data_IF_712501523340
#
_entry.id   IF_712501523340
#
_cell.length_a   1.000
_cell.length_b   1.000
_cell.length_c   1.000
_cell.angle_alpha   90.00
_cell.angle_beta   90.00
_cell.angle_gamma   90.00
#
_symmetry.space_group_name_H-M   'P 1'
#
loop_
_entity.id
_entity.type
_entity.pdbx_description
1 polymer ?
#
# COMPACT_ATOMS: atom_id res chain seq x y z
N UNK A 1 -19.43 18.36 0.45
CA UNK A 1 -19.47 17.31 0.16
C UNK A 1 -18.81 16.72 1.91
N UNK A 2 -19.53 15.81 2.52
CA UNK A 2 -19.18 15.50 4.16
C UNK A 2 -17.79 14.28 3.78
N UNK A 3 -16.81 15.04 4.16
CA UNK A 3 -15.55 14.24 4.01
C UNK A 3 -15.42 12.70 4.98
N UNK A 4 -15.91 12.10 4.06
CA UNK A 4 -16.26 10.85 4.77
C UNK A 4 -14.52 9.97 5.11
N UNK A 5 -14.54 9.87 6.48
CA UNK A 5 -13.26 8.96 6.98
C UNK A 5 -13.35 7.77 6.44
N UNK A 6 -12.17 7.44 5.28
CA UNK A 6 -12.15 5.91 4.46
C UNK A 6 -11.45 4.75 5.69
N UNK A 7 -10.37 5.64 6.59
CA UNK A 7 -10.17 4.55 7.49
C UNK A 7 -9.44 5.23 8.60
N UNK A 8 -9.90 4.83 10.05
CA UNK A 8 -10.25 4.94 11.45
C UNK A 8 -8.76 4.20 12.26
N UNK A 9 -8.58 4.90 12.52
CA UNK A 9 -7.62 3.72 13.78
C UNK A 9 -7.88 4.30 15.51
N UNK A 10 -8.59 3.44 16.44
CA UNK A 10 -8.32 4.62 17.48
C UNK A 10 -7.67 3.17 18.46
N UNK A 11 -6.87 3.84 18.88
CA UNK A 11 -6.10 2.98 20.57
C UNK A 11 -4.54 1.92 19.85
N UNK A 12 -5.09 1.85 18.78
CA UNK A 12 -4.47 0.42 18.16
C UNK A 12 -3.02 0.06 18.95
N UNK A 13 -2.87 -1.05 19.64
CA UNK A 13 -1.72 -1.84 20.07
C UNK A 13 -1.49 -2.79 19.69
N UNK A 14 -0.34 -3.52 18.99
CA UNK A 14 0.34 -5.13 18.95
C UNK A 14 1.01 -4.79 19.06
N UNK A 15 1.05 -6.27 20.02
CA UNK A 15 2.66 -7.01 20.61
C UNK A 15 2.62 -8.22 20.18
N UNK A 16 4.01 -9.10 20.21
CA UNK A 16 4.44 -10.35 20.15
C UNK A 16 5.17 -10.84 20.91
N UNK A 17 4.68 -11.94 22.03
CA UNK A 17 4.64 -12.25 22.91
C UNK A 17 5.03 -11.17 23.94
N UNK A 18 6.29 -10.89 24.55
CA UNK A 18 6.76 -9.73 24.83
C UNK A 18 6.79 -8.68 24.65
N UNK A 19 7.33 -8.23 22.81
CA UNK A 19 7.87 -7.03 22.50
C UNK A 19 6.31 -6.43 21.74
N UNK A 20 6.52 -5.27 22.38
CA UNK A 20 5.34 -4.25 21.99
C UNK A 20 6.27 -3.79 20.33
N UNK A 21 5.51 -3.64 19.55
CA UNK A 21 5.19 -3.73 18.13
C UNK A 21 4.93 -2.31 17.30
N UNK A 22 3.80 -2.14 17.65
CA UNK A 22 2.72 -0.72 17.64
C UNK A 22 1.98 -0.54 18.95
N UNK A 23 1.83 1.12 19.02
CA UNK A 23 1.80 1.40 20.98
C UNK A 23 1.21 2.68 20.34
N UNK A 24 -0.06 2.69 20.95
CA UNK A 24 -1.49 3.79 20.87
C UNK A 24 -1.56 4.16 19.33
N UNK A 25 -1.43 4.21 18.55
CA UNK A 25 -1.85 4.29 16.57
C UNK A 25 -3.13 5.01 17.22
N UNK A 26 -3.21 5.81 16.82
CA UNK A 26 -4.39 6.96 16.22
C UNK A 26 -4.08 7.54 14.92
N UNK A 27 -4.97 7.33 14.08
CA UNK A 27 -4.78 7.78 12.76
C UNK A 27 -6.46 7.91 12.12
N UNK A 28 -6.62 9.07 10.93
CA UNK A 28 -7.69 9.16 10.33
C UNK A 28 -7.24 9.37 8.81
N UNK A 29 -7.82 8.75 7.88
CA UNK A 29 -7.64 8.76 6.41
C UNK A 29 -8.74 8.91 5.66
N UNK A 30 -8.67 10.24 4.87
CA UNK A 30 -10.21 10.99 4.14
C UNK A 30 -9.74 9.56 3.05
N UNK A 31 -11.30 9.83 1.92
CA UNK A 31 -11.24 9.59 0.42
C UNK A 31 -10.35 10.19 -0.60
N UNK A 32 -9.76 9.68 -1.43
CA UNK A 32 -9.11 10.61 -2.78
C UNK A 32 -7.91 11.18 -2.38
N UNK A 33 -6.95 10.54 -1.41
CA UNK A 33 -5.76 10.55 -1.30
C UNK A 33 -4.52 9.72 -1.69
N UNK A 34 -3.31 10.23 -1.82
CA UNK A 34 -2.51 9.04 -1.70
C UNK A 34 -1.66 9.61 -0.36
N UNK A 35 -1.29 8.71 0.04
CA UNK A 35 -0.82 8.75 1.66
C UNK A 35 0.82 8.07 1.31
N UNK A 36 1.58 8.83 1.83
CA UNK A 36 3.05 7.80 2.54
C UNK A 36 3.00 7.63 4.12
N UNK A 37 2.92 6.50 4.08
CA UNK A 37 3.48 5.68 5.21
C UNK A 37 5.16 5.37 5.62
N UNK A 38 5.45 6.20 6.05
CA UNK A 38 7.16 6.55 5.64
C UNK A 38 7.54 6.58 7.32
N UNK A 39 8.79 5.57 7.04
CA UNK A 39 9.71 5.74 8.66
C UNK A 39 10.77 4.33 8.12
N UNK A 40 11.50 4.09 9.28
CA UNK A 40 12.76 3.21 8.81
C UNK A 40 12.27 1.91 8.82
N UNK A 41 13.38 0.93 8.45
CA UNK A 41 12.73 -0.33 8.39
C UNK A 41 12.78 -1.23 10.24
N UNK A 42 11.72 -1.87 10.21
CA UNK A 42 11.28 -2.39 11.51
C UNK A 42 10.56 -1.64 12.50
N UNK A 43 10.36 -0.38 12.13
CA UNK A 43 9.15 0.90 12.36
C UNK A 43 8.14 -0.15 12.84
N UNK A 44 7.29 -0.92 12.28
CA UNK A 44 5.80 -1.30 12.50
C UNK A 44 5.50 -1.21 11.50
N UNK A 45 5.45 -0.43 10.45
CA UNK A 45 5.09 -0.58 8.79
C UNK A 45 4.28 -1.61 8.36
N UNK A 46 4.86 -2.57 8.35
CA UNK A 46 4.26 -4.19 7.64
C UNK A 46 3.44 -4.40 8.51
N UNK A 47 3.45 -4.32 9.84
CA UNK A 47 2.52 -4.77 10.96
C UNK A 47 1.02 -3.76 11.16
N UNK A 48 1.39 -2.43 10.76
CA UNK A 48 0.41 -1.99 10.63
C UNK A 48 -0.20 -2.08 9.44
N UNK A 49 0.39 -2.11 8.04
CA UNK A 49 -0.67 -2.94 6.83
C UNK A 49 -1.27 -4.00 7.21
N UNK A 50 -0.08 -5.06 7.70
CA UNK A 50 -1.20 -6.16 8.01
C UNK A 50 -2.17 -6.02 8.95
N UNK A 51 -2.55 -5.37 10.07
CA UNK A 51 -3.56 -4.94 11.10
C UNK A 51 -4.82 -4.67 9.92
N UNK A 52 -4.59 -3.16 9.30
CA UNK A 52 -5.82 -3.22 8.34
C UNK A 52 -5.81 -4.04 7.25
N UNK A 53 -5.35 -5.10 6.80
CA UNK A 53 -5.60 -6.18 5.86
C UNK A 53 -6.03 -7.09 6.82
N UNK A 54 -6.59 -6.95 8.29
CA UNK A 54 -7.20 -8.40 9.20
C UNK A 54 -6.20 -9.58 8.15
N UNK A 55 -5.04 -9.75 8.47
CA UNK A 55 -4.23 -10.35 8.50
C UNK A 55 -3.43 -10.53 9.87
N UNK A 56 -3.38 -9.62 10.56
CA UNK A 56 -3.32 -9.93 11.93
C UNK A 56 -4.47 -8.96 12.91
N UNK A 57 -4.16 -9.60 14.21
CA UNK A 57 -5.31 -9.42 14.99
C UNK A 57 -4.50 -7.92 15.60
N UNK A 58 -5.54 -7.13 16.29
CA UNK A 58 -4.84 -6.33 17.34
C UNK A 58 -4.56 -7.10 18.94
N UNK A 59 -3.80 -6.36 19.51
CA UNK A 59 -3.45 -6.86 21.23
C UNK A 59 -4.66 -5.82 22.04
N UNK A 60 -5.09 -4.58 21.77
CA UNK A 60 -5.96 -3.67 21.62
C UNK A 60 -6.74 -2.55 20.81
N UNK A 61 -7.68 -1.73 20.75
CA UNK A 61 -7.73 -0.74 20.08
C UNK A 61 -8.85 -1.47 19.12
N UNK A 62 -9.25 -0.78 17.89
CA UNK A 62 -9.71 -0.89 16.80
C UNK A 62 -9.69 -0.25 15.58
N UNK A 63 -9.73 -0.99 13.95
CA UNK A 63 -9.48 -0.24 13.07
C UNK A 63 -11.21 -0.66 11.94
N UNK A 64 -11.63 0.44 11.61
CA UNK A 64 -12.90 0.52 11.17
C UNK A 64 -12.13 1.29 9.68
N UNK A 65 -13.00 0.98 8.74
CA UNK A 65 -13.22 0.96 7.04
C UNK A 65 -14.56 1.37 7.23
N UNK A 66 -14.47 2.61 6.39
CA UNK A 66 -15.96 3.28 6.21
C UNK A 66 -16.78 3.28 7.15
N UNK A 67 -16.10 3.06 8.42
CA UNK A 67 -16.86 2.99 9.74
C UNK A 67 -17.40 1.92 9.89
N UNK A 68 -16.95 0.92 9.34
CA UNK A 68 -16.81 -0.63 9.81
C UNK A 68 -16.14 -1.34 10.11
N UNK A 69 -16.16 -2.08 11.18
CA UNK A 69 -14.60 -2.97 11.62
C UNK A 69 -14.15 -4.14 10.24
N UNK A 70 -13.06 -4.17 10.63
CA UNK A 70 -12.36 -4.93 9.41
C UNK A 70 -13.02 -6.47 9.85
N UNK A 71 -13.20 -6.68 8.28
CA UNK A 71 -13.30 -8.16 8.45
C UNK A 71 -13.71 -8.71 6.59
N UNK A 72 -14.76 -9.52 6.73
CA UNK A 72 -15.01 -10.03 5.06
C UNK A 72 -15.97 -8.79 4.05
N UNK A 73 -16.46 -8.18 4.54
CA UNK A 73 -17.00 -6.84 4.17
C UNK A 73 -15.91 -5.76 3.37
N UNK A 74 -14.75 -5.51 4.60
CA UNK A 74 -13.91 -4.49 4.16
C UNK A 74 -13.33 -5.12 3.39
N UNK A 75 -12.24 -6.49 3.26
CA UNK A 75 -11.65 -7.12 2.20
C UNK A 75 -12.21 -7.06 1.18
N UNK A 76 -13.28 -6.95 0.60
CA UNK A 76 -13.57 -6.66 -0.40
C UNK A 76 -13.76 -5.21 -1.25
N UNK A 77 -13.51 -4.23 -0.29
CA UNK A 77 -13.12 -2.87 -1.32
C UNK A 77 -11.33 -2.66 -0.77
N UNK A 78 -10.52 -3.27 0.06
CA UNK A 78 -9.31 -3.13 -0.10
C UNK A 78 -8.56 -3.86 -1.56
N UNK A 79 -7.38 -3.48 -1.65
CA UNK A 79 -6.51 -3.75 -2.90
C UNK A 79 -4.87 -4.44 -1.68
N UNK A 80 -4.80 -5.36 -1.71
CA UNK A 80 -3.64 -4.84 -1.00
C UNK A 80 -2.10 -5.88 -1.74
N UNK A 81 -1.19 -5.00 -1.89
CA UNK A 81 0.26 -5.61 -2.45
C UNK A 81 1.06 -5.79 -1.29
N UNK A 82 1.52 -7.03 -1.14
CA UNK A 82 2.88 -7.43 0.08
C UNK A 82 3.72 -7.47 -0.44
N UNK A 83 5.01 -6.68 0.32
CA UNK A 83 6.28 -6.69 0.03
C UNK A 83 6.88 -7.94 -0.80
N UNK A 84 6.59 -9.50 -0.23
CA UNK A 84 6.95 -10.39 -0.97
C UNK A 84 5.70 -11.06 -2.07
N UNK A 85 5.94 -11.36 -2.81
CA UNK A 85 4.73 -12.57 -4.04
C UNK A 85 4.77 -13.17 -2.92
N UNK A 86 3.31 -13.42 -3.20
CA UNK A 86 2.32 -14.81 -2.92
C UNK A 86 2.03 -15.62 -3.61
N UNK A 87 1.80 -15.37 -4.85
CA UNK A 87 1.49 -15.97 -6.27
C UNK A 87 1.87 -17.19 -6.20
N UNK A 88 1.40 -17.96 -6.41
CA UNK A 88 1.92 -19.69 -6.75
C UNK A 88 2.26 -19.65 -8.37
N UNK A 89 3.93 -19.99 -8.05
CA UNK A 89 4.72 -20.18 -8.99
C UNK A 89 4.47 -20.84 -10.31
N UNK A 90 3.63 -22.00 -9.78
CA UNK A 90 3.07 -23.00 -10.83
C UNK A 90 2.19 -22.74 -12.18
N UNK A 91 1.45 -21.44 -11.52
CA UNK A 91 0.42 -21.52 -12.00
C UNK A 91 1.16 -20.50 -13.34
N UNK A 92 0.35 -20.31 -14.49
CA UNK A 92 0.22 -19.45 -15.30
C UNK A 92 0.44 -18.13 -14.65
N UNK A 93 0.51 -17.02 -15.88
CA UNK A 93 -0.35 -15.85 -15.27
C UNK A 93 -2.16 -15.99 -15.52
N UNK A 94 -2.33 -16.20 -16.75
CA UNK A 94 -3.84 -16.56 -17.37
C UNK A 94 -4.43 -16.65 -16.37
N UNK A 95 -4.19 -18.12 -15.29
CA UNK A 95 -4.95 -19.13 -14.31
C UNK A 95 -5.01 -18.02 -12.94
N UNK A 96 -3.62 -17.11 -13.24
CA UNK A 96 -4.18 -16.48 -11.50
C UNK A 96 -4.41 -15.37 -11.81
N UNK A 97 -4.83 -14.78 -13.47
CA UNK A 97 -6.54 -13.43 -13.44
C UNK A 97 -7.23 -14.24 -13.39
N UNK A 98 -7.59 -15.82 -14.01
CA UNK A 98 -8.83 -16.11 -13.80
C UNK A 98 -9.33 -16.34 -12.22
N UNK A 99 -8.22 -17.17 -11.35
CA UNK A 99 -8.43 -17.08 -10.13
C UNK A 99 -8.95 -15.50 -9.37
N UNK A 100 -8.41 -14.39 -9.74
CA UNK A 100 -8.72 -13.54 -9.23
C UNK A 100 -10.06 -13.02 -9.69
N UNK A 101 -10.66 -13.31 -10.92
CA UNK A 101 -11.85 -12.82 -11.16
C UNK A 101 -12.91 -14.04 -10.67
N UNK A 102 -12.34 -14.89 -10.33
CA UNK A 102 -13.35 -16.01 -9.62
C UNK A 102 -13.48 -15.41 -8.25
N UNK A 103 -12.48 -14.94 -7.76
CA UNK A 103 -12.75 -14.47 -5.97
C UNK A 103 -13.04 -13.36 -5.56
N UNK A 104 -12.98 -12.34 -6.47
CA UNK A 104 -13.44 -10.63 -6.54
C UNK A 104 -14.07 -10.39 -7.30
N UNK A 105 -15.14 -9.86 -7.23
CA UNK A 105 -16.06 -9.47 -7.79
C UNK A 105 -15.92 -7.78 -8.59
N UNK A 106 -14.96 -7.24 -8.05
CA UNK A 106 -14.54 -6.14 -8.61
C UNK A 106 -13.29 -5.94 -8.74
N UNK A 107 -12.77 -7.37 -9.38
CA UNK A 107 -11.31 -7.47 -10.26
C UNK A 107 -11.52 -7.29 -11.80
N UNK A 108 -10.92 -6.45 -12.38
CA UNK A 108 -11.32 -5.69 -13.86
C UNK A 108 -10.23 -7.01 -14.55
N UNK A 109 -10.21 -8.24 -15.51
CA UNK A 109 -9.21 -8.90 -16.03
C UNK A 109 -9.18 -8.56 -17.55
N UNK A 110 -10.18 -8.00 -17.79
CA UNK A 110 -9.50 -7.16 -19.57
C UNK A 110 -8.45 -5.92 -18.83
N UNK A 111 -8.60 -5.16 -17.99
CA UNK A 111 -7.74 -3.92 -17.37
C UNK A 111 -6.36 -4.84 -16.98
N UNK A 112 -6.81 -5.91 -16.30
CA UNK A 112 -5.04 -7.10 -16.27
C UNK A 112 -4.04 -7.23 -17.55
N UNK A 113 -5.37 -7.93 -18.22
CA UNK A 113 -4.60 -8.36 -19.76
C UNK A 113 -4.18 -6.75 -20.59
N UNK A 114 -4.69 -6.29 -20.63
CA UNK A 114 -4.20 -5.07 -21.09
C UNK A 114 -2.64 -4.39 -20.46
N UNK A 115 -2.64 -4.16 -19.08
CA UNK A 115 -1.71 -3.59 -18.34
C UNK A 115 -0.44 -4.71 -18.33
N UNK A 116 -0.54 -5.66 -18.69
CA UNK A 116 0.28 -7.14 -18.78
C UNK A 116 1.00 -6.70 -20.38
N UNK A 117 0.40 -6.49 -21.35
CA UNK A 117 0.45 -6.09 -22.60
C UNK A 117 1.43 -5.36 -23.08
N UNK A 118 1.08 -4.68 -21.81
CA UNK A 118 2.27 -2.66 -22.12
C UNK A 118 2.97 -3.39 -21.53
N UNK A 119 3.17 -3.90 -20.50
CA UNK A 119 4.83 -4.72 -20.06
C UNK A 119 5.59 -5.15 -20.89
N UNK A 120 5.17 -6.20 -21.95
CA UNK A 120 5.41 -6.76 -22.68
C UNK A 120 5.56 -8.49 -21.89
N UNK A 121 4.32 -8.98 -20.91
CA UNK A 121 4.37 -10.02 -20.14
C UNK A 121 3.33 -11.02 -20.52
N UNK A 122 3.87 -11.91 -20.97
CA UNK A 122 3.36 -13.54 -21.87
C UNK A 122 2.73 -13.97 -20.78
N UNK A 123 0.76 -13.79 -20.66
CA UNK A 123 -0.18 -14.67 -19.67
C UNK A 123 0.27 -15.81 -19.59
N UNK A 124 0.99 -17.03 -20.82
CA UNK A 124 0.51 -17.97 -20.72
C UNK A 124 2.10 -18.63 -20.09
N UNK A 125 2.90 -17.37 -20.21
CA UNK A 125 4.10 -18.18 -19.12
C UNK A 125 3.94 -18.18 -17.59
N UNK A 126 4.29 -19.24 -17.16
CA UNK A 126 4.40 -19.71 -15.69
C UNK A 126 5.29 -18.66 -14.79
N UNK A 127 4.89 -18.39 -14.02
CA UNK A 127 5.35 -17.46 -12.67
C UNK A 127 6.60 -18.05 -12.10
N UNK A 128 6.99 -19.42 -11.99
CA UNK A 128 8.25 -20.08 -12.12
C UNK A 128 9.30 -19.93 -13.16
N UNK A 129 9.00 -19.10 -14.35
CA UNK A 129 9.80 -19.20 -15.51
C UNK A 129 10.43 -17.32 -15.56
N UNK A 130 9.61 -16.79 -14.53
CA UNK A 130 9.69 -15.07 -14.59
C UNK A 130 10.93 -14.47 -13.62
N UNK A 131 11.50 -13.99 -14.32
CA UNK A 131 12.33 -13.24 -13.00
C UNK A 131 11.60 -12.90 -11.74
N UNK A 132 12.56 -12.19 -10.51
CA UNK A 132 11.78 -11.44 -9.57
C UNK A 132 10.40 -10.46 -9.96
N UNK A 133 11.41 -9.69 -10.67
CA UNK A 133 11.04 -8.44 -11.54
C UNK A 133 9.89 -8.58 -12.03
N UNK A 134 10.04 -9.54 -12.92
CA UNK A 134 8.55 -9.45 -13.57
C UNK A 134 7.74 -10.34 -12.77
N UNK A 135 7.59 -11.00 -11.62
CA UNK A 135 6.85 -11.33 -10.70
C UNK A 135 5.91 -10.33 -10.06
N UNK A 136 6.70 -9.01 -9.42
CA UNK A 136 6.41 -7.79 -8.90
C UNK A 136 5.59 -7.17 -9.87
N UNK A 137 6.09 -7.08 -11.00
CA UNK A 137 5.12 -6.36 -12.10
C UNK A 137 3.46 -7.43 -12.10
N UNK A 138 3.53 -8.37 -12.58
CA UNK A 138 1.98 -9.04 -12.57
C UNK A 138 1.27 -8.98 -10.88
N UNK A 139 2.08 -8.81 -9.79
CA UNK A 139 1.26 -9.07 -8.45
C UNK A 139 1.13 -7.45 -8.82
N UNK A 140 1.58 -6.04 -8.86
CA UNK A 140 0.92 -5.40 -8.97
C UNK A 140 0.52 -5.15 -10.08
N UNK A 141 -0.15 -5.38 -11.41
CA UNK A 141 -0.91 -5.35 -12.10
C UNK A 141 -2.12 -5.80 -11.33
N UNK A 142 -2.51 -7.58 -10.83
CA UNK A 142 -3.22 -7.78 -10.59
C UNK A 142 -3.84 -6.84 -9.16
N UNK A 143 -2.91 -6.24 -8.12
CA UNK A 143 -3.79 -5.15 -7.52
C UNK A 143 -4.30 -3.98 -7.94
N UNK A 144 -3.73 -3.68 -9.19
CA UNK A 144 -3.92 -2.31 -9.38
C UNK A 144 -5.24 -2.78 -10.72
N UNK A 145 -5.62 -4.00 -11.10
CA UNK A 145 -6.77 -3.99 -11.57
C UNK A 145 -8.22 -4.33 -10.64
N UNK A 146 -8.27 -4.50 -9.44
CA UNK A 146 -9.20 -4.33 -8.55
C UNK A 146 -9.82 -2.89 -8.97
N UNK A 147 -11.25 -2.66 -8.31
CA UNK A 147 -11.78 -1.56 -7.95
C UNK A 147 -11.84 -1.40 -6.91
N UNK A 148 -10.93 -1.20 -6.10
CA UNK A 148 -11.06 -0.96 -4.41
C UNK A 148 -11.33 0.51 -4.37
N UNK A 149 -12.03 0.67 -3.39
CA UNK A 149 -11.73 2.04 -1.94
C UNK A 149 -10.16 3.13 -1.65
N UNK A 150 -9.46 1.35 -1.18
CA UNK A 150 -8.43 1.84 -0.67
C UNK A 150 -7.26 0.73 -1.35
N UNK A 151 -6.36 1.10 -1.77
CA UNK A 151 -5.53 0.16 -1.89
C UNK A 151 -4.13 0.36 -0.71
N UNK A 152 -3.36 -0.18 -0.33
CA UNK A 152 -2.64 -0.47 0.66
C UNK A 152 -1.14 -1.24 -0.20
N UNK A 153 -0.04 -0.64 -0.68
CA UNK A 153 0.68 -0.90 -0.69
C UNK A 153 2.19 -0.97 -0.10
N UNK A 154 2.73 -2.41 0.00
CA UNK A 154 4.10 -2.64 0.71
C UNK A 154 5.05 -2.70 0.41
N UNK A 155 5.88 -1.67 0.08
CA UNK A 155 7.20 -1.03 -0.42
C UNK A 155 7.30 -1.93 -1.58
N UNK A 156 6.45 -1.06 -2.72
CA UNK A 156 6.07 -1.58 -4.01
C UNK A 156 7.49 -1.33 -4.73
N UNK A 157 8.01 -0.18 -4.04
CA UNK A 157 9.70 -0.04 -5.25
C UNK A 157 10.92 -0.64 -4.61
N UNK A 158 10.78 -1.54 -3.51
CA UNK A 158 11.74 -2.22 -2.79
C UNK A 158 12.09 -3.22 -3.86
N UNK A 159 13.68 -3.06 -4.23
CA UNK A 159 14.30 -3.81 -4.72
C UNK A 159 14.41 -3.69 -6.33
N UNK A 160 13.69 -2.94 -6.89
CA UNK A 160 13.72 -2.51 -8.59
C UNK A 160 14.85 -1.69 -8.99
N UNK A 161 14.75 -1.62 -10.00
CA UNK A 161 15.75 -0.67 -10.78
C UNK A 161 14.90 0.42 -11.14
N UNK A 162 15.44 1.72 -11.16
CA UNK A 162 14.75 3.38 -11.58
C UNK A 162 13.85 3.14 -12.79
N UNK A 163 14.22 2.38 -13.51
CA UNK A 163 12.85 2.79 -14.62
C UNK A 163 11.89 1.63 -14.50
N UNK A 164 12.00 0.82 -13.70
CA UNK A 164 10.98 0.02 -13.41
C UNK A 164 10.44 0.79 -12.22
N UNK A 165 10.65 1.81 -10.98
CA UNK A 165 9.91 2.33 -10.39
C UNK A 165 9.38 3.81 -10.74
N UNK A 166 9.85 4.12 -11.96
CA UNK A 166 8.89 5.04 -12.48
C UNK A 166 7.84 4.61 -12.94
N UNK A 167 7.34 3.20 -14.21
CA UNK A 167 6.70 2.50 -14.63
C UNK A 167 5.44 2.03 -13.61
N UNK A 168 6.02 1.80 -12.43
CA UNK A 168 5.48 1.33 -10.75
C UNK A 168 4.72 2.73 -10.29
N UNK A 169 4.92 3.42 -10.25
CA UNK A 169 4.73 4.89 -10.42
C UNK A 169 3.23 5.07 -10.96
N UNK A 170 4.04 5.50 -12.74
CA UNK A 170 3.10 5.67 -13.51
C UNK A 170 1.64 4.74 -13.50
N UNK A 171 2.04 3.78 -12.96
CA UNK A 171 0.72 2.15 -13.11
C UNK A 171 -0.04 3.08 -11.79
N UNK A 172 0.53 2.62 -10.86
CA UNK A 172 -0.37 3.27 -9.83
C UNK A 172 -1.56 4.42 -9.98
N UNK A 173 -0.62 5.64 -10.12
CA UNK A 173 -1.28 6.82 -10.60
C UNK A 173 -2.22 6.48 -11.87
N UNK A 174 -2.42 6.26 -12.67
CA UNK A 174 -3.18 5.94 -13.79
C UNK A 174 -4.46 4.71 -13.75
N UNK A 175 -4.50 4.34 -12.34
CA UNK A 175 -5.11 2.86 -12.49
C UNK A 175 -5.48 2.63 -11.53
N UNK A 176 -5.70 4.15 -10.11
CA UNK A 176 -6.85 3.73 -9.08
C UNK A 176 -7.89 4.99 -9.38
N UNK A 177 -9.23 4.64 -8.69
CA UNK A 177 -10.38 5.08 -8.74
C UNK A 177 -9.87 6.68 -8.14
N UNK A 178 -10.17 7.89 -9.01
CA UNK A 178 -10.13 8.94 -8.00
C UNK A 178 -10.80 9.49 -6.77
N UNK A 179 -11.73 8.35 -6.35
CA UNK A 179 -12.52 8.80 -5.16
C UNK A 179 -11.71 7.40 -4.10
N UNK A 180 -10.59 6.46 -4.43
CA UNK A 180 -9.96 5.28 -3.81
C UNK A 180 -9.07 6.16 -3.05
N UNK A 181 -8.33 5.81 -2.15
CA UNK A 181 -6.85 6.56 -1.38
C UNK A 181 -6.10 5.17 -1.63
N UNK A 182 -5.03 5.37 -1.16
CA UNK A 182 -3.51 4.74 -1.70
C UNK A 182 -2.52 4.86 -0.54
N UNK A 183 -2.50 3.78 0.03
CA UNK A 183 -1.55 3.82 1.02
C UNK A 183 -0.39 2.91 0.98
N UNK A 184 0.83 3.86 0.47
CA UNK A 184 2.34 3.66 0.05
C UNK A 184 3.07 3.63 1.33
N UNK A 185 3.53 2.37 1.61
CA UNK A 185 5.14 2.53 3.04
C UNK A 185 5.97 1.84 1.69
N UNK A 186 7.39 2.98 2.39
CA UNK A 186 8.23 2.78 1.86
C UNK A 186 9.43 3.31 2.82
N UNK A 187 10.59 3.24 2.46
CA UNK A 187 11.93 4.12 2.82
C UNK A 187 12.54 5.03 2.16
N UNK A 188 12.28 4.86 0.63
CA UNK A 188 12.52 5.67 -0.42
C UNK A 188 11.83 6.66 -0.90
N UNK A 189 11.61 7.83 -0.14
CA UNK A 189 10.82 8.67 0.25
C UNK A 189 10.94 9.93 -1.25
N UNK A 190 12.54 9.92 -1.60
CA UNK A 190 12.57 10.77 -2.77
C UNK A 190 11.89 10.70 -4.21
N UNK A 191 11.65 8.95 -4.22
CA UNK A 191 10.85 8.22 -5.60
C UNK A 191 9.39 8.68 -5.17
N UNK A 192 8.84 8.90 -4.34
CA UNK A 192 7.43 9.37 -4.10
C UNK A 192 6.58 10.22 -4.00
N UNK A 193 7.83 11.33 -3.00
CA UNK A 193 6.86 12.32 -2.30
C UNK A 193 6.39 13.41 -3.38
N UNK A 194 6.41 13.21 -4.63
CA UNK A 194 6.17 14.71 -4.95
C UNK A 194 4.59 13.93 -5.35
N UNK A 195 4.43 12.56 -5.38
CA UNK A 195 2.99 12.63 -5.54
C UNK A 195 1.92 12.65 -4.29
N UNK A 196 2.84 12.62 -3.11
CA UNK A 196 1.95 12.18 -2.13
C UNK A 196 0.98 13.70 -1.61
N UNK A 197 -0.26 12.96 -1.48
CA UNK A 197 -1.19 14.13 -0.32
C UNK A 197 -1.09 14.86 1.13
N UNK A 198 -0.47 13.34 1.56
CA UNK A 198 -0.60 13.73 2.97
C UNK A 198 0.72 12.38 3.05
N UNK A 199 1.66 12.71 4.35
CA UNK A 199 2.34 11.85 4.77
C UNK A 199 2.19 11.62 6.77
N UNK A 200 2.70 10.26 7.02
CA UNK A 200 2.38 10.17 8.28
C UNK A 200 3.65 9.40 8.48
N UNK A 201 4.16 9.94 9.29
CA UNK A 201 6.17 9.12 9.77
C UNK A 201 5.77 8.12 11.19
N UNK A 202 6.28 7.11 11.08
CA UNK A 202 6.32 6.48 11.92
C UNK A 202 7.43 6.12 12.58
N UNK A 203 7.55 5.98 14.02
CA UNK A 203 9.10 5.51 14.60
C UNK A 203 8.69 4.63 15.84
N UNK A 204 9.11 3.81 16.19
CA UNK A 204 8.99 3.18 17.19
C UNK A 204 8.08 2.55 17.82
N UNK A 205 6.71 2.12 16.65
CA UNK A 205 6.09 1.95 16.93
C UNK A 205 4.90 2.79 16.92
N UNK A 206 4.87 4.12 16.42
CA UNK A 206 4.36 5.18 17.44
C UNK A 206 3.82 5.94 15.62
N UNK A 207 3.13 6.66 15.74
CA UNK A 207 2.77 7.71 14.57
C UNK A 207 3.41 9.07 15.10
N UNK A 208 4.42 9.34 14.74
CA UNK A 208 5.36 10.92 15.04
C UNK A 208 4.84 12.25 14.51
N UNK A 209 4.46 12.05 13.61
CA UNK A 209 3.33 12.75 12.46
C UNK A 209 2.73 12.72 11.69
N UNK A 210 1.61 13.11 11.24
CA UNK A 210 0.43 13.47 10.27
C UNK A 210 -0.05 14.64 9.64
N UNK A 211 0.63 14.66 8.76
CA UNK A 211 0.58 16.20 7.98
C UNK A 211 0.34 16.18 6.39
N UNK A 212 -0.35 16.96 6.03
CA UNK A 212 -0.60 17.29 4.48
C UNK A 212 0.58 17.14 3.83
N UNK A 213 1.07 17.13 2.84
CA UNK A 213 2.16 17.51 2.30
C UNK A 213 3.24 18.28 1.75
N UNK A 214 1.85 19.13 1.03
CA UNK A 214 2.45 20.29 0.49
C UNK A 214 2.39 21.18 1.90
N UNK A 215 1.47 21.33 2.82
CA UNK A 215 1.77 22.23 3.80
C UNK A 215 3.13 22.09 4.59
N UNK A 216 3.36 20.63 4.79
CA UNK A 216 4.60 20.60 5.52
C UNK A 216 5.64 20.70 4.78
N UNK A 217 5.82 20.64 3.32
CA UNK A 217 6.84 21.33 2.33
C UNK A 217 7.45 22.58 2.65
N UNK A 218 5.87 23.38 2.19
CA UNK A 218 5.41 24.58 2.69
C UNK A 218 6.15 25.37 4.19
N UNK A 219 5.70 25.13 4.80
CA UNK A 219 5.94 25.04 6.51
C UNK A 219 7.86 24.73 6.75
N UNK A 220 8.49 23.71 5.91
CA UNK A 220 9.61 23.52 6.63
C UNK A 220 10.51 24.03 5.67
N UNK A 221 9.60 25.04 4.58
CA UNK A 221 10.89 24.95 2.92
C UNK A 221 11.95 23.87 2.72
N UNK A 222 11.36 22.89 2.50
CA UNK A 222 12.34 21.70 2.20
C UNK A 222 11.60 20.30 1.69
N UNK A 223 12.22 19.21 1.29
CA UNK A 223 11.84 18.57 0.83
C UNK A 223 11.11 17.55 1.78
N UNK A 224 10.13 16.60 1.81
CA UNK A 224 9.44 15.42 2.46
C UNK A 224 10.86 14.52 3.12
N UNK A 225 11.53 14.27 1.97
CA UNK A 225 12.93 13.16 2.38
C UNK A 225 13.88 13.93 3.59
N UNK A 226 14.06 15.28 3.03
CA UNK A 226 14.79 15.82 3.76
C UNK A 226 14.45 16.05 5.40
N UNK A 227 13.39 16.52 5.24
CA UNK A 227 12.41 16.69 7.25
C UNK A 227 12.32 15.18 7.59
N UNK A 228 12.02 14.28 6.64
CA UNK A 228 12.47 13.00 7.60
C UNK A 228 13.73 12.55 7.90
N UNK A 229 15.00 12.61 7.07
CA UNK A 229 16.19 12.67 6.97
C UNK A 229 16.59 14.07 8.75
N UNK A 230 16.12 14.69 8.77
CA UNK A 230 16.37 15.67 9.87
C UNK A 230 15.82 15.09 11.15
N UNK A 231 14.53 14.72 11.26
CA UNK A 231 14.21 13.68 11.58
C UNK A 231 14.64 12.67 12.41
N UNK A 232 14.97 11.78 11.93
CA UNK A 232 15.44 10.84 12.30
C UNK A 232 16.85 10.25 11.99
N UNK A 233 17.53 11.58 11.96
CA UNK A 233 19.33 12.00 11.96
C UNK A 233 19.97 10.89 10.99
N UNK A 234 19.24 10.89 9.64
CA UNK A 234 19.68 9.47 8.81
C UNK A 234 20.59 10.36 7.89
#
# INVERSE_FOLDING_TARGET
MSNMKLLEINNLNKSFDNKEILKDINLSIQSGKIIGLLGKNGVGKTTLIKLINDLLTPTSGQILIKGQKIGVETKKIISYLPERTYLNKQMKVSEVISYFEDFYDNFDSEKAKKLLKDLDLDINQKLAKMSKGMQEKVQLVLVMSRNADLYVLDEPLGGVDPATRDYILDTILSNFNENASVIISTHLISDIEKILDEVIFIDKGQIVLQSDADKLRNKENTSIDEIFRRMFKC
#
